data_IF_398604570779
#
_entry.id   IF_398604570779
#
_cell.length_a   1.000
_cell.length_b   1.000
_cell.length_c   1.000
_cell.angle_alpha   90.00
_cell.angle_beta   90.00
_cell.angle_gamma   90.00
#
_symmetry.space_group_name_H-M   'P 1'
#
loop_
_entity.id
_entity.type
_entity.pdbx_description
1 polymer ?
#
# COMPACT_ATOMS: atom_id res chain seq x y z
N UNK A 1 -19.37 -23.16 12.38
CA UNK A 1 -18.58 -22.03 12.42
C UNK A 1 -17.81 -22.51 11.17
N UNK A 2 -16.98 -21.50 10.27
CA UNK A 2 -16.44 -21.50 9.18
C UNK A 2 -14.91 -21.43 10.56
N UNK A 3 -14.11 -22.31 9.57
CA UNK A 3 -12.38 -22.48 10.15
C UNK A 3 -11.92 -21.53 9.17
N UNK A 4 -11.96 -21.14 8.02
CA UNK A 4 -10.79 -20.26 7.22
C UNK A 4 -11.79 -18.81 7.84
N UNK A 5 -10.25 -18.07 8.22
CA UNK A 5 -10.80 -16.81 8.44
C UNK A 5 -10.75 -15.38 7.31
N UNK A 6 -11.56 -14.58 7.41
CA UNK A 6 -11.74 -13.79 6.53
C UNK A 6 -10.84 -12.33 6.88
N UNK A 7 -9.61 -11.95 5.57
CA UNK A 7 -9.01 -10.60 6.19
C UNK A 7 -9.14 -9.81 5.00
N UNK A 8 -9.84 -8.33 5.63
CA UNK A 8 -10.26 -7.53 4.83
C UNK A 8 -9.20 -6.05 4.74
N UNK A 9 -9.37 -5.92 3.87
CA UNK A 9 -8.22 -4.11 3.84
C UNK A 9 -8.95 -3.52 3.93
N UNK A 10 -9.16 -2.23 4.96
CA UNK A 10 -9.61 -1.12 4.96
C UNK A 10 -8.85 0.09 3.90
N UNK A 11 -9.53 0.55 3.25
CA UNK A 11 -9.52 1.61 2.26
C UNK A 11 -10.48 2.66 1.92
N UNK A 12 -10.64 3.58 1.15
CA UNK A 12 -11.47 4.75 0.84
C UNK A 12 -12.65 4.16 1.13
N UNK A 13 -13.09 3.42 0.20
CA UNK A 13 -14.67 2.76 -0.08
C UNK A 13 -15.14 1.73 0.95
N UNK A 14 -14.15 1.72 2.11
CA UNK A 14 -14.66 0.65 2.86
C UNK A 14 -14.15 1.29 4.81
N UNK A 15 -13.49 2.58 4.37
CA UNK A 15 -14.00 3.30 6.36
C UNK A 15 -14.53 3.76 6.95
N UNK A 16 -16.04 3.97 6.47
CA UNK A 16 -17.20 4.41 6.97
C UNK A 16 -17.96 3.50 7.72
N UNK A 17 -18.30 3.82 8.77
CA UNK A 17 -18.69 3.24 9.87
C UNK A 17 -19.83 1.98 9.41
N UNK A 18 -20.65 2.69 8.51
CA UNK A 18 -21.91 1.80 8.07
C UNK A 18 -20.97 0.57 7.25
N UNK A 19 -20.87 0.56 6.39
CA UNK A 19 -19.86 -0.11 5.82
C UNK A 19 -18.78 -0.97 6.27
N UNK A 20 -17.91 -0.79 7.67
CA UNK A 20 -17.38 -1.48 8.56
C UNK A 20 -18.13 -2.50 9.03
N UNK A 21 -19.12 -2.20 9.81
CA UNK A 21 -20.30 -2.81 10.14
C UNK A 21 -20.77 -3.78 9.37
N UNK A 22 -21.03 -3.68 8.30
CA UNK A 22 -21.28 -4.64 7.38
C UNK A 22 -20.67 -5.70 7.06
N UNK A 23 -19.21 -5.44 6.81
CA UNK A 23 -18.19 -6.21 6.62
C UNK A 23 -17.95 -7.45 7.62
N UNK A 24 -18.28 -6.70 9.26
CA UNK A 24 -18.03 -7.15 10.29
C UNK A 24 -19.17 -8.73 10.02
N UNK A 25 -20.66 -8.14 10.13
CA UNK A 25 -21.65 -8.47 10.16
C UNK A 25 -21.92 -9.88 8.44
N UNK A 26 -21.05 -9.41 7.74
CA UNK A 26 -21.11 -10.73 6.72
C UNK A 26 -19.51 -11.69 7.06
N UNK A 27 -18.90 -11.60 7.68
CA UNK A 27 -18.10 -12.47 8.42
C UNK A 27 -16.45 -12.35 8.54
N UNK A 28 -16.12 -10.73 8.41
CA UNK A 28 -14.75 -9.87 8.28
C UNK A 28 -14.07 -10.63 9.68
N UNK A 29 -13.02 -11.20 9.83
CA UNK A 29 -12.49 -11.61 11.19
C UNK A 29 -11.41 -10.40 11.62
N UNK A 30 -10.78 -9.82 10.25
CA UNK A 30 -9.34 -8.96 10.85
C UNK A 30 -9.46 -8.01 9.71
N UNK A 31 -9.01 -6.70 10.30
CA UNK A 31 -8.91 -5.38 9.65
C UNK A 31 -7.58 -5.96 8.80
N UNK A 32 -7.21 -5.68 8.03
CA UNK A 32 -5.70 -4.84 7.59
C UNK A 32 -6.16 -3.43 6.97
N UNK A 33 -4.67 -2.72 7.38
CA UNK A 33 -4.22 -1.59 7.27
C UNK A 33 -3.02 -1.30 6.79
N UNK A 34 -2.92 -1.11 5.78
CA UNK A 34 -2.44 -1.07 4.63
C UNK A 34 -1.47 0.10 5.08
N UNK A 35 0.03 0.30 5.84
CA UNK A 35 0.81 1.24 6.26
C UNK A 35 1.64 1.90 4.62
N UNK A 36 1.22 0.93 3.62
CA UNK A 36 2.03 1.93 2.38
C UNK A 36 1.78 3.25 1.88
N UNK A 37 -0.03 3.67 2.27
CA UNK A 37 -0.88 4.78 1.97
C UNK A 37 -1.27 5.34 3.57
N UNK A 38 -1.42 6.69 3.38
CA UNK A 38 -2.34 7.08 4.57
C UNK A 38 -1.57 7.69 6.02
N UNK A 39 -1.87 8.41 6.71
CA UNK A 39 -1.15 9.01 7.97
C UNK A 39 -1.53 8.27 9.05
N UNK A 40 -0.53 8.24 10.20
CA UNK A 40 -1.09 7.74 11.24
C UNK A 40 -2.44 8.05 11.85
N UNK A 41 -2.87 9.48 11.66
CA UNK A 41 -3.67 10.03 12.57
C UNK A 41 -4.92 9.44 11.31
N UNK A 42 -5.13 8.87 10.15
CA UNK A 42 -6.09 8.15 9.95
C UNK A 42 -6.40 6.88 9.69
N UNK A 43 -5.15 6.20 9.84
CA UNK A 43 -5.30 4.87 10.77
C UNK A 43 -6.04 4.68 12.06
N UNK A 44 -4.95 5.58 13.03
CA UNK A 44 -6.04 5.82 14.25
C UNK A 44 -7.52 5.84 14.61
N UNK A 45 -7.86 6.86 13.48
CA UNK A 45 -9.79 6.41 13.17
C UNK A 45 -9.87 5.52 13.00
N UNK A 46 -9.34 4.85 11.52
CA UNK A 46 -9.78 3.77 11.27
C UNK A 46 -10.20 2.26 12.55
N UNK A 47 -8.74 2.48 13.33
CA UNK A 47 -8.86 1.47 14.59
C UNK A 47 -9.95 2.04 15.65
N UNK A 48 -10.22 2.99 15.48
CA UNK A 48 -11.17 3.35 16.76
C UNK A 48 -12.83 3.02 16.25
N UNK A 49 -13.03 3.50 14.95
CA UNK A 49 -14.37 2.95 14.36
C UNK A 49 -14.13 1.26 14.36
N UNK A 50 -13.23 1.14 14.29
CA UNK A 50 -13.57 -0.98 13.75
C UNK A 50 -13.43 -1.30 15.66
N UNK A 51 -13.07 -0.57 16.51
CA UNK A 51 -12.85 -1.05 18.01
C UNK A 51 -14.59 -0.32 18.54
N UNK A 52 -15.20 0.27 18.39
CA UNK A 52 -16.40 0.67 19.01
C UNK A 52 -17.72 -0.49 18.09
N UNK A 53 -16.90 -0.17 16.56
CA UNK A 53 -18.12 -1.76 16.34
C UNK A 53 -17.68 -2.84 16.27
N UNK A 54 -16.74 -3.19 17.25
CA UNK A 54 -16.80 -4.61 17.06
C UNK A 54 -17.16 -4.66 18.45
N UNK A 55 -17.10 -4.10 19.49
CA UNK A 55 -17.72 -4.19 20.91
C UNK A 55 -18.98 -3.78 20.51
N UNK A 56 -19.58 -3.31 19.88
CA UNK A 56 -20.91 -2.79 20.18
C UNK A 56 -22.27 -3.95 19.32
N UNK A 57 -21.04 -4.80 18.46
CA UNK A 57 -21.60 -6.32 17.91
C UNK A 57 -21.30 -7.25 18.31
N UNK A 58 -20.62 -6.68 19.95
CA UNK A 58 -19.85 -8.14 20.46
C UNK A 58 -19.28 -9.36 19.52
N UNK A 59 -18.37 -8.86 18.65
CA UNK A 59 -17.72 -9.84 17.67
C UNK A 59 -16.49 -9.41 17.50
N UNK A 60 -16.04 -10.77 18.19
CA UNK A 60 -13.92 -10.34 17.99
C UNK A 60 -13.67 -9.81 16.42
N UNK A 61 -13.20 -8.38 16.32
CA UNK A 61 -12.01 -8.50 14.79
C UNK A 61 -11.00 -8.25 15.50
N UNK A 62 -9.64 -8.61 14.68
CA UNK A 62 -8.65 -8.52 14.81
C UNK A 62 -8.07 -7.34 13.73
N UNK A 63 -6.69 -6.72 14.28
CA UNK A 63 -6.28 -5.69 13.83
C UNK A 63 -4.92 -5.67 13.07
N UNK A 64 -4.82 -5.67 11.73
CA UNK A 64 -3.19 -6.11 11.35
C UNK A 64 -2.90 -5.33 10.78
N UNK A 65 -1.89 -4.76 11.40
CA UNK A 65 -1.17 -3.38 10.49
C UNK A 65 -0.22 -4.38 9.25
N UNK A 66 -0.18 -3.61 8.36
CA UNK A 66 0.42 -4.38 7.42
C UNK A 66 1.80 -2.96 6.82
N UNK A 67 3.21 -3.63 7.23
CA UNK A 67 4.13 -2.58 7.29
C UNK A 67 5.02 -2.67 5.61
N UNK A 68 5.22 -1.28 5.24
CA UNK A 68 5.53 -1.15 3.51
C UNK A 68 6.96 -2.07 3.60
N UNK A 69 7.41 -2.17 4.70
CA UNK A 69 8.85 -2.83 4.04
C UNK A 69 10.19 -1.82 3.37
N UNK A 70 11.33 -2.75 2.83
CA UNK A 70 11.85 -1.90 2.23
C UNK A 70 11.57 -2.01 0.43
N UNK A 71 11.45 -0.68 0.59
CA UNK A 71 10.60 -0.77 -1.08
C UNK A 71 11.60 0.31 -1.85
N UNK A 72 12.56 -0.28 -3.38
CA UNK A 72 12.78 0.15 -4.19
C UNK A 72 11.82 1.30 -5.27
N UNK A 73 11.62 2.64 -5.19
CA UNK A 73 10.92 3.26 -6.18
C UNK A 73 11.54 3.97 -6.63
N UNK A 74 10.82 4.98 -8.36
CA UNK A 74 11.27 5.44 -8.70
C UNK A 74 11.26 6.82 -8.16
N UNK A 75 11.76 8.16 -8.56
CA UNK A 75 11.30 9.10 -7.85
C UNK A 75 10.37 10.02 -8.77
N UNK A 76 9.95 11.14 -7.84
CA UNK A 76 8.29 11.56 -8.10
C UNK A 76 8.55 11.77 -9.76
N UNK A 77 7.41 11.50 -11.02
CA UNK A 77 7.35 11.29 -11.99
C UNK A 77 5.90 12.43 -12.23
N UNK A 78 5.91 13.28 -13.06
CA UNK A 78 4.71 14.61 -13.05
C UNK A 78 3.98 14.07 -14.19
N UNK A 79 2.66 14.33 -13.95
CA UNK A 79 1.30 13.89 -14.69
C UNK A 79 1.21 14.20 -15.78
N UNK A 80 1.39 13.73 -16.82
CA UNK A 80 0.32 13.23 -17.43
C UNK A 80 1.59 11.31 -17.11
N UNK A 81 2.81 11.50 -16.46
CA UNK A 81 3.20 10.80 -16.78
C UNK A 81 4.53 10.11 -17.70
N UNK A 82 5.48 9.20 -17.87
CA UNK A 82 6.14 8.85 -18.54
C UNK A 82 5.40 8.06 -19.67
N UNK A 83 5.83 7.76 -21.01
CA UNK A 83 5.78 7.00 -22.04
C UNK A 83 6.88 6.68 -22.58
N UNK A 84 7.13 4.93 -22.29
CA UNK A 84 7.79 4.15 -22.81
C UNK A 84 7.80 3.23 -23.83
N UNK A 85 8.22 3.32 -25.03
CA UNK A 85 8.00 2.85 -26.33
C UNK A 85 8.82 1.94 -26.43
N UNK A 86 8.29 0.36 -26.67
CA UNK A 86 9.65 -0.74 -26.68
C UNK A 86 11.13 -0.65 -27.72
N UNK A 87 12.01 -1.13 -26.61
CA UNK A 87 13.31 -0.90 -27.01
C UNK A 87 13.83 0.11 -27.12
N UNK A 88 13.02 1.42 -26.57
CA UNK A 88 13.38 2.27 -26.12
C UNK A 88 14.65 2.57 -24.94
N UNK A 89 15.75 2.71 -25.27
CA UNK A 89 16.82 2.95 -24.34
C UNK A 89 16.43 3.69 -23.03
N UNK A 90 16.22 3.25 -21.97
CA UNK A 90 15.79 3.92 -20.31
C UNK A 90 16.73 3.97 -19.12
N UNK A 91 17.06 5.39 -18.85
CA UNK A 91 17.83 5.30 -17.74
C UNK A 91 17.50 5.11 -16.15
N UNK A 92 18.32 4.05 -15.33
CA UNK A 92 17.59 4.01 -14.19
C UNK A 92 18.91 4.59 -13.06
N UNK A 93 19.01 5.59 -12.61
CA UNK A 93 19.69 6.62 -11.87
C UNK A 93 20.04 6.40 -10.53
N UNK A 94 20.82 6.32 -8.98
CA UNK A 94 20.69 6.50 -7.97
C UNK A 94 20.90 8.24 -7.74
N UNK A 95 20.86 9.05 -8.76
CA UNK A 95 20.95 10.59 -8.35
C UNK A 95 19.92 11.07 -8.41
N UNK A 96 20.32 12.48 -7.60
CA UNK A 96 18.67 12.91 -7.65
C UNK A 96 18.60 13.70 -9.01
N UNK A 97 17.93 13.39 -9.88
CA UNK A 97 17.48 14.14 -11.26
C UNK A 97 15.92 14.10 -11.53
N UNK A 98 15.58 15.23 -12.46
CA UNK A 98 13.90 15.58 -12.84
C UNK A 98 13.78 14.27 -13.45
N UNK A 99 12.75 13.23 -13.05
CA UNK A 99 12.29 12.00 -14.31
C UNK A 99 11.84 12.39 -15.51
N UNK A 100 12.25 11.72 -16.43
CA UNK A 100 12.06 12.39 -18.10
C UNK A 100 11.84 10.97 -18.79
N UNK A 101 11.47 10.85 -20.03
CA UNK A 101 11.36 9.79 -21.06
C UNK A 101 12.80 9.16 -21.03
N UNK A 102 13.51 9.71 -20.75
CA UNK A 102 15.20 9.21 -20.59
C UNK A 102 15.54 8.50 -19.49
N UNK A 103 15.30 9.07 -18.31
CA UNK A 103 15.80 8.77 -17.31
C UNK A 103 14.94 9.09 -15.99
N UNK A 104 14.94 8.01 -14.59
CA UNK A 104 14.61 8.44 -14.02
C UNK A 104 15.37 8.40 -12.56
N UNK A 105 15.31 8.78 -11.11
CA UNK A 105 16.16 8.54 -10.20
C UNK A 105 15.17 7.20 -9.24
N UNK A 106 16.44 6.51 -8.97
CA UNK A 106 15.42 5.43 -7.67
C UNK A 106 16.26 5.39 -6.34
N UNK A 107 14.94 5.16 -5.75
CA UNK A 107 15.49 5.62 -4.38
C UNK A 107 16.50 4.48 -3.56
N UNK A 108 16.83 3.50 -3.93
CA UNK A 108 18.21 2.39 -3.80
C UNK A 108 19.66 2.61 -4.12
N UNK A 109 19.90 3.41 -3.66
CA UNK A 109 21.45 4.26 -4.60
C UNK A 109 22.58 2.52 -4.56
N UNK A 110 22.33 1.99 -4.38
CA UNK A 110 23.30 0.60 -4.51
C UNK A 110 22.93 0.01 -6.07
N UNK A 111 21.68 0.04 -6.18
CA UNK A 111 21.31 -0.45 -7.39
C UNK A 111 22.09 -0.67 -8.69
N UNK A 112 22.68 0.19 -8.85
CA UNK A 112 23.35 0.27 -9.93
C UNK A 112 25.15 -0.80 -9.91
N UNK A 113 25.31 -0.84 -8.76
CA UNK A 113 26.56 -1.78 -8.18
C UNK A 113 25.89 -3.34 -7.96
N UNK A 114 24.64 -3.78 -8.02
CA UNK A 114 24.49 -4.96 -7.65
C UNK A 114 23.87 -5.66 -8.55
N UNK A 115 23.22 -4.67 -9.74
CA UNK A 115 22.82 -5.15 -11.37
C UNK A 115 24.28 -5.52 -12.32
N UNK A 116 23.52 -6.50 -13.09
CA UNK A 116 24.49 -7.05 -13.98
C UNK A 116 24.11 -7.20 -15.38
N UNK A 117 24.53 -7.12 -16.56
CA UNK A 117 23.94 -7.09 -17.59
C UNK A 117 22.82 -7.98 -18.07
N UNK A 118 21.80 -7.90 -18.24
CA UNK A 118 21.10 -8.90 -18.76
C UNK A 118 19.98 -8.68 -17.53
N UNK A 119 20.02 -8.61 -16.35
CA UNK A 119 19.02 -8.21 -15.13
C UNK A 119 17.99 -7.53 -15.66
N UNK A 120 16.63 -8.11 -15.45
CA UNK A 120 15.35 -7.92 -15.27
C UNK A 120 14.68 -8.06 -13.89
#
# INVERSE_FOLDING_TARGET
>A
MPKTKIICTIGPSSSSPEILRELILHGMNVARLNFSHGTHAEHREKIRTIRAISDELDTPVAILQDLCGPKIRVGEVREPGIRLDPGQPFILTSESVICTGERVSVSYPNLPQEVRPKDR
#
